data_IF_023632365301
#
_entry.id   IF_023632365301
#
_cell.length_a   1.000
_cell.length_b   1.000
_cell.length_c   1.000
_cell.angle_alpha   90.00
_cell.angle_beta   90.00
_cell.angle_gamma   90.00
#
_symmetry.space_group_name_H-M   'P 1'
#
loop_
_entity.id
_entity.type
_entity.pdbx_description
1 polymer ?
#
# COMPACT_ATOMS: atom_id res chain seq x y z
N UNK A 1 1.86 -16.55 -8.58
CA UNK A 1 1.21 -14.72 -8.25
C UNK A 1 2.46 -14.34 -8.27
N UNK A 2 3.71 -13.70 -8.22
CA UNK A 2 4.62 -12.31 -7.48
C UNK A 2 4.05 -11.70 -6.97
N UNK A 3 4.49 -10.57 -5.96
CA UNK A 3 3.72 -9.66 -5.61
C UNK A 3 3.96 -8.29 -6.85
N UNK A 4 4.75 -8.25 -7.54
CA UNK A 4 5.09 -7.37 -9.03
C UNK A 4 4.23 -8.54 -10.04
N UNK A 5 3.86 -8.97 -10.39
CA UNK A 5 2.72 -9.57 -11.32
C UNK A 5 1.51 -9.43 -10.55
N UNK A 6 1.09 -9.18 -9.31
CA UNK A 6 -0.08 -8.76 -8.50
C UNK A 6 -0.67 -6.94 -8.86
N UNK A 7 0.91 -6.35 -8.57
CA UNK A 7 0.69 -4.69 -8.78
C UNK A 7 0.49 -4.63 -10.11
N UNK A 8 1.17 -5.59 -11.22
CA UNK A 8 0.74 -4.63 -12.79
C UNK A 8 -0.81 -5.28 -12.77
N UNK A 9 -1.54 -6.66 -12.27
CA UNK A 9 -3.20 -6.43 -12.53
C UNK A 9 -3.59 -5.75 -12.27
N UNK A 10 -3.60 -4.77 -11.11
CA UNK A 10 -4.55 -3.75 -10.36
C UNK A 10 -3.49 -2.36 -11.72
N UNK A 11 -3.22 -2.37 -12.26
CA UNK A 11 -2.51 -1.18 -13.50
C UNK A 11 -1.71 -0.62 -12.65
N UNK A 12 -0.72 -0.84 -11.59
CA UNK A 12 0.44 -0.43 -11.27
C UNK A 12 1.45 -0.33 -12.12
N UNK A 13 2.57 0.40 -12.60
CA UNK A 13 3.58 0.68 -13.65
C UNK A 13 4.67 1.52 -13.07
N UNK A 14 6.04 0.70 -13.13
CA UNK A 14 7.09 1.67 -13.25
C UNK A 14 6.88 3.30 -13.60
N UNK A 15 7.47 3.59 -13.16
CA UNK A 15 7.41 5.38 -13.20
C UNK A 15 8.66 6.18 -12.46
N UNK A 16 9.35 7.13 -13.08
CA UNK A 16 10.10 8.08 -12.72
C UNK A 16 9.42 9.60 -12.50
N UNK A 17 9.68 10.49 -11.69
CA UNK A 17 8.78 11.46 -11.63
C UNK A 17 9.69 12.47 -10.67
N UNK A 18 10.19 13.70 -11.49
CA UNK A 18 11.12 14.48 -10.56
C UNK A 18 12.59 13.71 -10.00
N UNK A 19 13.04 12.96 -10.91
CA UNK A 19 14.39 12.00 -10.75
C UNK A 19 14.09 11.15 -9.85
N UNK A 20 12.75 10.63 -8.86
CA UNK A 20 13.01 9.53 -8.33
C UNK A 20 12.21 8.61 -8.74
N UNK A 21 12.42 7.49 -9.09
CA UNK A 21 12.14 6.19 -9.56
C UNK A 21 10.84 5.43 -8.28
N UNK A 22 9.57 4.88 -9.25
CA UNK A 22 8.53 4.63 -8.02
C UNK A 22 7.59 3.98 -8.99
N UNK A 23 6.37 3.96 -8.70
CA UNK A 23 5.16 3.31 -9.13
C UNK A 23 4.23 4.25 -10.08
N UNK A 24 3.51 4.00 -10.45
CA UNK A 24 1.76 5.18 -10.95
C UNK A 24 1.03 4.16 -10.72
N UNK A 25 0.14 4.70 -9.89
CA UNK A 25 -1.19 3.73 -9.57
C UNK A 25 -2.41 4.83 -9.80
N UNK A 26 -3.56 4.66 -10.74
CA UNK A 26 -4.30 5.49 -10.67
C UNK A 26 -4.09 6.69 -10.52
N UNK A 27 -3.40 6.93 -11.37
CA UNK A 27 -2.95 8.65 -11.52
C UNK A 27 -2.39 9.49 -10.44
N UNK A 28 -1.81 8.26 -9.05
CA UNK A 28 -1.34 8.82 -7.73
C UNK A 28 0.13 8.14 -8.18
N UNK A 29 1.38 8.95 -8.10
CA UNK A 29 3.05 8.46 -8.43
C UNK A 29 3.27 8.02 -6.95
N UNK A 30 3.54 6.84 -6.57
CA UNK A 30 4.38 6.04 -5.34
C UNK A 30 6.09 6.05 -5.16
N UNK A 31 6.70 6.65 -4.63
CA UNK A 31 7.93 6.91 -4.80
C UNK A 31 8.71 5.58 -4.33
N UNK A 32 9.47 5.20 -4.72
CA UNK A 32 10.34 3.94 -3.85
C UNK A 32 11.37 4.48 -3.17
N UNK A 33 10.85 4.18 -1.93
CA UNK A 33 12.03 4.88 -0.77
C UNK A 33 12.10 3.82 0.16
N UNK A 34 13.09 3.82 0.58
CA UNK A 34 13.62 3.26 1.64
C UNK A 34 13.55 3.51 3.11
N UNK A 35 13.10 5.04 2.92
CA UNK A 35 12.81 5.58 4.05
C UNK A 35 11.17 5.25 4.92
N UNK A 36 11.03 5.58 6.14
CA UNK A 36 9.73 4.94 7.04
C UNK A 36 8.44 5.60 6.32
N UNK A 37 7.78 4.63 5.64
CA UNK A 37 6.54 4.93 5.45
C UNK A 37 5.81 5.54 6.65
N UNK A 38 4.69 6.68 6.25
CA UNK A 38 3.42 6.86 7.04
C UNK A 38 2.40 6.09 7.07
N UNK A 39 2.24 4.41 5.70
CA UNK A 39 1.09 3.67 6.05
C UNK A 39 2.19 2.54 5.12
N UNK A 40 0.92 1.54 6.13
CA UNK A 40 1.51 0.07 4.96
C UNK A 40 -0.03 -0.05 4.47
N UNK A 41 -0.44 -0.05 2.97
CA UNK A 41 -1.29 -0.61 2.06
C UNK A 41 -1.91 -2.34 2.61
N UNK A 42 -3.02 -2.36 2.67
CA UNK A 42 -3.39 -4.28 2.89
C UNK A 42 -4.13 -4.26 2.04
N UNK A 43 -4.87 -4.94 1.38
CA UNK A 43 -6.07 -5.55 0.70
C UNK A 43 -7.23 -6.02 1.86
N UNK A 44 -8.45 -5.50 1.20
CA UNK A 44 -9.59 -6.02 1.95
C UNK A 44 -10.40 -7.43 1.07
N UNK A 45 -9.90 -7.44 0.12
CA UNK A 45 -10.22 -8.83 -0.33
C UNK A 45 -9.53 -9.95 -0.56
N UNK A 46 -9.82 -11.23 0.61
CA UNK A 46 -9.07 -12.63 0.66
C UNK A 46 -8.63 -12.81 -0.71
N UNK A 47 -9.75 -13.07 -1.89
CA UNK A 47 -9.33 -13.83 -3.17
C UNK A 47 -8.71 -12.94 -3.90
N UNK A 48 -8.15 -11.94 -3.28
CA UNK A 48 -6.50 -11.32 -4.31
C UNK A 48 -5.51 -11.94 -3.45
N UNK A 49 -5.55 -12.07 -2.10
CA UNK A 49 -4.30 -12.24 -1.80
C UNK A 49 -3.58 -13.01 -2.35
N UNK A 50 -1.96 -13.05 -2.35
CA UNK A 50 -0.86 -13.93 -2.74
C UNK A 50 -0.76 -14.72 -1.41
N UNK A 51 0.06 -16.05 -2.24
CA UNK A 51 0.19 -16.63 -0.93
C UNK A 51 1.27 -16.20 0.26
N UNK A 52 0.93 -16.27 1.46
CA UNK A 52 1.60 -16.63 2.66
C UNK A 52 1.15 -15.07 3.44
N UNK A 53 -0.08 -14.46 2.55
CA UNK A 53 -0.91 -13.31 3.23
C UNK A 53 -1.31 -13.37 4.40
N UNK A 54 -1.40 -12.48 5.40
CA UNK A 54 -1.52 -12.74 7.06
C UNK A 54 -3.12 -11.80 7.39
N UNK A 55 -3.76 -11.87 7.95
CA UNK A 55 -4.70 -11.14 8.19
C UNK A 55 -4.73 -9.68 9.28
N UNK A 56 -4.81 -9.37 9.18
CA UNK A 56 -4.62 -7.44 10.01
C UNK A 56 -6.08 -6.99 10.45
N UNK A 57 -6.02 -5.81 11.12
CA UNK A 57 -6.97 -4.85 11.17
C UNK A 57 -6.44 -4.03 10.88
N UNK A 58 -7.24 -2.78 10.44
CA UNK A 58 -6.96 -1.68 9.33
C UNK A 58 -6.84 -0.60 10.80
N UNK A 59 -5.91 0.57 10.82
CA UNK A 59 -6.33 0.97 11.62
C UNK A 59 -7.54 2.20 11.95
N UNK A 60 -7.80 2.45 10.56
CA UNK A 60 -8.73 3.91 10.27
C UNK A 60 -10.03 3.07 10.80
N UNK A 61 -10.69 2.04 9.63
CA UNK A 61 -11.75 1.48 9.81
C UNK A 61 -12.09 0.33 10.85
N UNK A 62 -10.99 -0.69 11.24
CA UNK A 62 -10.76 -1.66 12.25
C UNK A 62 -11.44 -2.68 11.27
N UNK A 63 -11.68 -2.33 9.99
CA UNK A 63 -12.08 -3.60 9.12
C UNK A 63 -10.98 -4.76 9.08
N UNK A 64 -11.79 -5.97 8.72
CA UNK A 64 -10.62 -6.84 8.25
C UNK A 64 -9.83 -6.69 6.81
N UNK A 65 -8.31 -7.00 6.74
CA UNK A 65 -7.11 -6.61 5.68
C UNK A 65 -6.51 -7.84 5.64
N UNK A 66 -6.06 -7.99 4.70
CA UNK A 66 -4.75 -9.47 4.27
C UNK A 66 -3.57 -8.26 4.19
N UNK A 67 -2.57 -8.51 4.74
CA UNK A 67 -0.83 -7.86 4.08
C UNK A 67 -0.41 -8.94 3.84
N UNK A 68 -0.09 -8.76 2.27
CA UNK A 68 1.40 -9.35 1.78
C UNK A 68 2.29 -9.68 2.49
N UNK A 69 2.96 -10.35 2.21
CA UNK A 69 4.50 -10.99 2.79
C UNK A 69 5.73 -9.68 2.83
N UNK A 70 5.53 -9.08 1.31
CA UNK A 70 6.66 -7.53 1.47
C UNK A 70 5.95 -7.23 2.45
N UNK A 71 4.90 -6.31 2.51
CA UNK A 71 4.17 -5.80 3.46
C UNK A 71 3.99 -6.28 5.83
N UNK A 72 4.15 -7.43 5.31
CA UNK A 72 4.44 -7.93 6.48
C UNK A 72 5.75 -7.65 6.65
N UNK A 73 6.80 -7.77 6.14
CA UNK A 73 8.34 -7.46 6.41
C UNK A 73 8.47 -6.14 6.58
N UNK A 74 7.48 -4.78 5.99
CA UNK A 74 7.74 -3.93 5.83
C UNK A 74 7.28 -3.11 7.61
N UNK A 75 6.22 -3.95 8.00
CA UNK A 75 5.38 -3.99 9.50
C UNK A 75 6.62 -4.62 10.59
N UNK A 76 7.20 -5.48 10.17
CA UNK A 76 8.26 -5.66 11.01
C UNK A 76 9.32 -4.54 11.17
N UNK A 77 9.94 -4.07 10.18
CA UNK A 77 10.85 -3.26 10.46
C UNK A 77 10.31 -1.67 10.98
N UNK A 78 8.73 -1.61 10.67
CA UNK A 78 8.40 -0.54 11.11
C UNK A 78 7.13 -0.50 11.66
N UNK A 79 6.72 -1.09 13.41
CA UNK A 79 5.79 -1.90 14.50
C UNK A 79 4.62 -0.24 13.92
N UNK A 80 5.18 0.54 14.47
CA UNK A 80 4.57 2.31 14.98
C UNK A 80 3.84 2.12 13.65
N UNK A 81 4.13 1.68 12.21
CA UNK A 81 3.29 2.10 11.23
C UNK A 81 2.24 1.66 11.11
N UNK A 82 1.04 2.73 10.40
CA UNK A 82 -0.67 1.71 10.77
C UNK A 82 -0.81 1.24 9.49
N UNK A 83 -0.99 -0.09 9.52
CA UNK A 83 -1.66 -0.68 8.53
C UNK A 83 -2.88 -0.15 8.20
N UNK A 84 -2.98 -0.15 6.74
CA UNK A 84 -4.48 0.90 6.85
C UNK A 84 -5.39 -0.07 5.57
N UNK A 85 -6.18 -0.06 4.67
CA UNK A 85 -7.03 -0.33 3.81
C UNK A 85 -6.86 1.03 2.57
N UNK A 86 -6.63 0.22 1.56
CA UNK A 86 -6.19 1.36 0.57
C UNK A 86 -7.74 2.28 0.22
N UNK A 87 -8.71 1.92 0.44
CA UNK A 87 -10.01 2.91 0.62
C UNK A 87 -9.63 4.02 1.80
N UNK A 88 -9.30 3.83 2.99
CA UNK A 88 -8.67 4.67 3.52
C UNK A 88 -7.46 5.16 3.36
N UNK A 89 -6.27 5.09 2.82
CA UNK A 89 -5.33 5.57 2.58
C UNK A 89 -5.86 6.51 1.17
N UNK A 90 -6.72 6.07 0.30
CA UNK A 90 -7.37 7.11 -0.58
C UNK A 90 -8.16 8.30 -0.35
N UNK A 91 -8.60 7.65 1.02
CA UNK A 91 -9.37 9.20 1.69
C UNK A 91 -8.15 10.42 2.46
N UNK A 92 -7.15 9.68 2.86
CA UNK A 92 -5.98 10.62 3.23
C UNK A 92 -5.51 11.47 2.58
N UNK A 93 -5.02 10.72 1.42
CA UNK A 93 -4.45 11.79 -0.20
C UNK A 93 -5.72 12.44 -0.72
N UNK A 94 -7.02 12.07 -0.77
CA UNK A 94 -7.47 13.31 -1.17
C UNK A 94 -7.98 14.29 -0.19
N UNK A 95 -7.85 13.79 1.10
CA UNK A 95 -7.89 15.23 2.18
C UNK A 95 -6.50 16.10 2.25
N UNK A 96 -5.24 15.50 1.78
CA UNK A 96 -3.99 16.40 1.79
C UNK A 96 -3.91 16.95 0.52
N UNK A 97 -4.53 16.69 -0.77
CA UNK A 97 -5.31 17.22 -1.32
C UNK A 97 -6.19 18.82 -1.36
N UNK A 98 -6.56 18.64 -0.78
CA UNK A 98 -7.86 19.90 -0.67
C UNK A 98 -7.15 21.00 0.74
N UNK A 99 -6.63 20.86 1.32
CA UNK A 99 -5.36 21.61 2.14
C UNK A 99 -4.34 22.65 1.66
N UNK A 100 -3.98 22.42 0.27
CA UNK A 100 -2.69 22.93 -0.16
C UNK A 100 -3.16 24.04 -1.51
#
# INVERSE_FOLDING_TARGET
>A
MNEGEALYSLGARPAEKDGKKGLTLGGLFIEASDEKPDAIIAGVNRKYTVKGSKEFRCHDCRCKVWLAPGGQEMHRHYPDVPVICLACFMKREQKSSVAG
#
